data_IF_196236343113
#
_entry.id   IF_196236343113
#
_cell.length_a   1.000
_cell.length_b   1.000
_cell.length_c   1.000
_cell.angle_alpha   90.00
_cell.angle_beta   90.00
_cell.angle_gamma   90.00
#
_symmetry.space_group_name_H-M   'P 1'
#
loop_
_entity.id
_entity.type
_entity.pdbx_description
1 polymer ?
#
# COMPACT_ATOMS: atom_id res chain seq x y z
N UNK A 1 -58.37 -1.84 4.09
CA UNK A 1 -56.56 -2.10 4.08
C UNK A 1 -55.54 -1.81 3.28
N UNK A 2 -54.73 -1.13 2.62
CA UNK A 2 -54.24 -1.15 1.62
C UNK A 2 -52.50 0.03 1.86
N UNK A 3 -51.60 -0.98 2.24
CA UNK A 3 -50.60 -0.22 3.02
C UNK A 3 -49.82 0.40 2.14
N UNK A 4 -49.75 2.42 2.43
CA UNK A 4 -48.86 2.85 1.63
C UNK A 4 -47.31 3.09 2.32
N UNK A 5 -46.17 2.33 2.30
CA UNK A 5 -44.95 2.56 2.89
C UNK A 5 -43.98 1.86 2.26
N UNK A 6 -44.03 1.53 1.06
CA UNK A 6 -42.53 1.49 0.41
C UNK A 6 -42.44 1.99 -0.85
N UNK A 7 -41.71 3.63 -0.41
CA UNK A 7 -40.65 4.27 -1.62
C UNK A 7 -39.80 4.97 -0.85
N UNK A 8 -39.46 4.45 -0.19
CA UNK A 8 -38.41 5.36 0.62
C UNK A 8 -36.91 5.32 0.97
N UNK A 9 -37.22 3.53 0.78
CA UNK A 9 -35.96 2.81 1.65
C UNK A 9 -34.71 2.91 0.62
N UNK A 10 -35.20 2.89 -0.75
CA UNK A 10 -33.97 2.44 -2.11
C UNK A 10 -33.40 3.61 -2.34
N UNK A 11 -33.80 5.03 -2.04
CA UNK A 11 -32.95 5.96 -3.02
C UNK A 11 -31.75 6.70 -1.67
N UNK A 12 -31.52 6.25 -0.43
CA UNK A 12 -30.61 6.59 0.27
C UNK A 12 -29.34 5.56 0.05
N UNK A 13 -29.16 4.13 -0.78
CA UNK A 13 -27.74 3.65 -1.09
C UNK A 13 -27.65 4.00 -2.85
N UNK A 14 -27.56 4.87 -2.89
CA UNK A 14 -27.23 5.05 -4.21
C UNK A 14 -26.35 6.36 -4.10
N UNK A 15 -26.01 7.24 -2.82
CA UNK A 15 -25.42 8.01 -2.64
C UNK A 15 -24.27 7.78 -1.45
N UNK A 16 -24.46 6.70 -0.64
CA UNK A 16 -23.38 6.26 0.24
C UNK A 16 -22.31 5.68 -0.65
N UNK A 17 -22.74 4.70 -1.85
CA UNK A 17 -21.93 4.14 -2.82
C UNK A 17 -20.82 4.92 -3.59
N UNK A 18 -20.96 6.58 -3.70
CA UNK A 18 -20.36 7.36 -4.67
C UNK A 18 -19.85 8.40 -3.82
N UNK A 19 -19.21 8.24 -2.97
CA UNK A 19 -18.04 9.08 -1.98
C UNK A 19 -17.48 8.40 -1.76
N UNK A 20 -16.63 7.28 -2.30
CA UNK A 20 -15.19 7.00 -1.49
C UNK A 20 -14.92 6.61 -3.54
N UNK A 21 -15.12 7.46 -4.25
CA UNK A 21 -14.26 7.57 -5.77
C UNK A 21 -13.43 8.52 -6.19
N UNK A 22 -13.18 9.55 -5.01
CA UNK A 22 -12.61 11.00 -5.40
C UNK A 22 -11.37 10.65 -4.21
N UNK A 23 -9.81 9.82 -4.57
CA UNK A 23 -8.92 10.24 -3.97
C UNK A 23 -7.67 10.01 -5.12
N UNK A 24 -8.06 9.81 -6.41
CA UNK A 24 -7.34 9.58 -7.26
C UNK A 24 -6.37 11.29 -7.92
N UNK A 25 -5.72 11.79 -6.78
CA UNK A 25 -4.78 12.84 -7.36
C UNK A 25 -3.94 13.18 -6.27
N UNK A 26 -2.77 12.75 -6.12
CA UNK A 26 -1.29 13.13 -5.63
C UNK A 26 -0.18 11.80 -5.50
N UNK A 27 0.06 11.71 -6.87
CA UNK A 27 0.92 10.63 -7.13
C UNK A 27 0.89 9.50 -6.24
N UNK A 28 1.87 8.59 -6.04
CA UNK A 28 1.86 7.26 -5.17
C UNK A 28 2.36 8.22 -4.12
N UNK A 29 2.55 7.32 -2.65
CA UNK A 29 2.74 7.84 -1.35
C UNK A 29 4.02 7.40 -1.62
N UNK A 30 4.57 8.81 -0.62
CA UNK A 30 6.09 7.97 -0.74
C UNK A 30 6.79 7.76 0.75
N UNK A 31 7.73 6.52 0.65
CA UNK A 31 7.84 5.91 1.73
C UNK A 31 8.67 6.71 2.59
N UNK A 32 8.23 7.44 3.84
CA UNK A 32 8.43 8.20 4.78
C UNK A 32 9.51 8.17 5.39
N UNK A 33 10.40 7.25 5.03
CA UNK A 33 11.84 6.30 5.98
C UNK A 33 12.74 5.54 4.57
N UNK A 34 13.99 5.71 5.65
CA UNK A 34 15.10 4.66 4.40
C UNK A 34 14.31 3.00 4.45
N UNK A 35 14.23 3.34 5.84
CA UNK A 35 13.71 1.43 6.13
C UNK A 35 12.47 0.83 5.37
N UNK A 36 11.37 1.87 5.06
CA UNK A 36 10.40 1.67 4.27
C UNK A 36 10.49 1.42 3.13
N UNK A 37 11.59 2.35 2.73
CA UNK A 37 11.88 2.31 1.32
C UNK A 37 12.65 0.93 0.73
N UNK A 38 13.29 -0.05 2.01
CA UNK A 38 13.64 -1.09 1.94
C UNK A 38 12.94 -2.20 1.92
N UNK A 39 11.61 -2.07 2.81
CA UNK A 39 10.34 -2.42 3.03
C UNK A 39 10.22 -3.25 1.88
N UNK A 40 9.82 -1.89 0.79
CA UNK A 40 9.48 -2.09 -0.57
C UNK A 40 10.16 -3.17 -1.36
N UNK A 41 11.59 -2.77 -0.81
CA UNK A 41 12.82 -3.47 -1.93
C UNK A 41 12.24 -5.29 -1.43
N UNK A 42 12.49 -5.70 -0.15
CA UNK A 42 12.27 -6.85 0.66
C UNK A 42 11.12 -7.14 0.15
N UNK A 43 9.78 -6.69 0.02
CA UNK A 43 8.55 -7.10 -0.70
C UNK A 43 8.49 -7.48 -1.90
N UNK A 44 8.51 -6.76 -2.92
CA UNK A 44 9.17 -7.29 -4.31
C UNK A 44 10.01 -8.51 -3.99
N UNK A 45 10.95 -8.44 -3.66
CA UNK A 45 11.91 -9.98 -4.05
C UNK A 45 11.33 -11.07 -3.07
N UNK A 46 9.89 -10.78 -2.16
CA UNK A 46 9.43 -11.68 -1.67
C UNK A 46 8.02 -12.35 -2.63
N UNK A 47 7.74 -11.10 -3.48
CA UNK A 47 7.12 -11.49 -4.01
C UNK A 47 7.39 -12.15 -5.79
N UNK A 48 8.55 -11.66 -6.01
CA UNK A 48 9.27 -11.86 -7.21
C UNK A 48 9.38 -13.55 -7.03
N UNK A 49 9.92 -13.89 -5.81
CA UNK A 49 10.17 -15.30 -5.22
C UNK A 49 8.97 -16.48 -5.47
N UNK A 50 8.11 -15.38 -5.58
CA UNK A 50 6.51 -16.34 -5.02
C UNK A 50 6.62 -17.11 -3.73
N UNK A 51 7.33 -16.28 -2.94
CA UNK A 51 7.34 -17.02 -1.46
C UNK A 51 6.38 -16.43 -0.33
N UNK A 52 6.14 -17.45 -0.20
CA UNK A 52 4.51 -16.70 1.20
C UNK A 52 5.15 -16.78 2.44
N UNK A 53 6.19 -17.37 2.89
CA UNK A 53 6.66 -17.06 3.91
C UNK A 53 7.11 -15.41 3.98
N UNK A 54 7.94 -15.07 3.32
CA UNK A 54 8.84 -14.30 2.81
C UNK A 54 7.78 -13.18 3.12
N UNK A 55 6.94 -13.03 1.96
CA UNK A 55 5.25 -12.17 2.20
C UNK A 55 4.86 -12.12 3.60
N UNK A 56 4.52 -13.05 4.42
CA UNK A 56 4.00 -13.00 5.64
C UNK A 56 4.86 -12.49 6.80
N UNK A 57 6.35 -12.27 6.76
CA UNK A 57 7.40 -11.70 7.33
C UNK A 57 6.96 -10.43 7.06
N UNK A 58 7.45 -9.89 5.72
CA UNK A 58 7.16 -8.60 5.56
C UNK A 58 6.19 -7.89 5.64
N UNK A 59 4.86 -8.50 5.53
CA UNK A 59 3.46 -8.37 6.59
C UNK A 59 3.68 -8.27 8.23
N UNK A 60 3.91 -9.12 8.38
CA UNK A 60 4.48 -8.48 10.19
C UNK A 60 5.24 -7.35 10.11
N UNK A 61 6.31 -7.05 9.39
CA UNK A 61 6.82 -5.81 9.78
C UNK A 61 6.24 -4.83 9.32
N UNK A 62 5.13 -4.75 8.20
CA UNK A 62 4.69 -3.69 8.30
C UNK A 62 3.64 -3.56 8.79
N UNK A 63 2.70 -4.22 9.97
CA UNK A 63 1.80 -4.35 10.73
C UNK A 63 2.59 -3.60 12.18
N UNK A 64 3.86 -3.97 12.62
CA UNK A 64 4.66 -3.46 13.57
C UNK A 64 5.19 -1.95 13.30
N UNK A 65 5.43 -1.94 12.07
CA UNK A 65 5.72 -0.46 11.86
C UNK A 65 4.64 0.74 11.91
N UNK A 66 3.77 0.35 10.96
CA UNK A 66 2.47 1.10 11.43
C UNK A 66 1.98 1.47 12.85
N UNK A 67 2.21 -0.09 14.16
CA UNK A 67 1.42 0.19 15.34
C UNK A 67 2.95 1.29 15.96
N UNK A 68 3.98 1.08 15.43
CA UNK A 68 5.04 2.01 16.27
C UNK A 68 4.75 3.61 15.35
N UNK A 69 3.75 3.73 14.75
CA UNK A 69 3.62 5.15 14.41
C UNK A 69 4.81 5.51 13.12
N UNK A 70 5.52 4.53 12.86
CA UNK A 70 6.86 4.55 11.83
C UNK A 70 6.02 4.55 10.31
N UNK A 71 4.79 4.84 10.24
CA UNK A 71 4.56 4.46 8.45
C UNK A 71 3.21 5.12 8.64
N UNK A 72 3.16 5.83 7.36
CA UNK A 72 1.65 7.07 7.39
C UNK A 72 1.10 6.09 7.02
N UNK A 73 -0.01 6.42 6.99
CA UNK A 73 -1.60 5.06 6.57
C UNK A 73 -1.87 5.16 5.21
N UNK A 74 -1.63 6.42 4.05
CA UNK A 74 -1.44 5.88 2.76
C UNK A 74 -0.51 5.22 2.76
N UNK A 75 0.63 5.21 3.38
CA UNK A 75 1.97 4.67 3.06
C UNK A 75 1.23 2.67 3.09
N UNK A 76 0.74 2.43 4.28
CA UNK A 76 0.47 1.52 4.78
C UNK A 76 -0.48 0.90 3.84
N UNK A 77 -1.75 1.45 3.43
CA UNK A 77 -2.84 1.13 2.92
C UNK A 77 -1.82 0.49 1.31
N UNK A 78 -0.77 1.03 0.73
CA UNK A 78 -0.49 0.49 -0.37
C UNK A 78 0.27 -0.72 -0.31
N UNK A 79 1.02 -0.78 1.42
CA UNK A 79 1.46 -1.86 1.36
C UNK A 79 0.70 -3.21 1.78
N UNK A 80 -0.47 -2.56 2.41
CA UNK A 80 -1.36 -3.62 2.43
C UNK A 80 -2.04 -4.35 1.02
N UNK A 81 -2.32 -3.32 -0.21
CA UNK A 81 -3.28 -3.55 -0.97
C UNK A 81 -1.99 -4.66 -1.92
N UNK A 82 -1.14 -4.40 -2.07
CA UNK A 82 -0.02 -5.39 -2.50
C UNK A 82 -0.21 -6.83 -2.03
N UNK A 83 -0.25 -6.87 -0.74
CA UNK A 83 0.04 -7.99 0.45
C UNK A 83 -1.14 -8.21 0.05
N UNK A 84 -2.38 -8.03 0.17
CA UNK A 84 -3.57 -8.84 -0.25
C UNK A 84 -3.69 -9.12 -1.82
N UNK A 85 -3.01 -9.06 -2.83
CA UNK A 85 -3.11 -9.09 -4.03
C UNK A 85 -2.07 -10.73 -4.03
N UNK A 86 -1.13 -10.62 -3.60
CA UNK A 86 -0.14 -11.70 -3.17
C UNK A 86 -0.86 -12.94 -2.74
N UNK A 87 -1.54 -12.26 -0.99
CA UNK A 87 -2.14 -13.21 -0.78
C UNK A 87 -2.97 -14.25 -1.31
N UNK A 88 -3.16 -13.44 -2.15
CA UNK A 88 -4.73 -14.31 -2.73
C UNK A 88 -4.20 -15.09 -3.93
N UNK A 89 -2.95 -15.30 -4.49
CA UNK A 89 -2.15 -15.44 -5.55
C UNK A 89 -2.15 -14.93 -7.11
N UNK A 90 -2.45 -13.31 -6.66
CA UNK A 90 -3.05 -12.40 -7.91
C UNK A 90 -0.86 -12.20 -8.15
N UNK A 91 0.12 -12.49 -7.52
CA UNK A 91 1.64 -12.73 -7.55
C UNK A 91 2.07 -11.53 -9.10
N UNK A 92 1.32 -12.13 -10.28
CA UNK A 92 2.12 -10.84 -11.34
C UNK A 92 1.29 -9.89 -11.17
N UNK A 93 0.40 -9.84 -10.45
CA UNK A 93 -0.68 -8.15 -10.12
C UNK A 93 0.32 -7.85 -9.27
N UNK A 94 0.28 -8.38 -8.36
CA UNK A 94 1.42 -8.14 -6.97
C UNK A 94 2.61 -7.45 -7.23
N UNK A 95 3.57 -7.93 -8.68
CA UNK A 95 4.55 -7.67 -8.96
C UNK A 95 4.41 -6.31 -9.49
N UNK A 96 3.67 -6.24 -10.31
CA UNK A 96 3.73 -5.16 -10.99
C UNK A 96 3.34 -3.76 -10.09
N UNK A 97 2.76 -3.97 -9.23
CA UNK A 97 2.29 -2.82 -8.15
C UNK A 97 3.21 -2.41 -7.25
N UNK A 98 4.29 -3.63 -6.81
CA UNK A 98 5.23 -3.25 -6.23
C UNK A 98 6.69 -2.36 -6.63
N UNK A 99 6.25 -2.54 -8.19
CA UNK A 99 7.13 -2.36 -8.86
C UNK A 99 7.51 -0.54 -9.37
N UNK A 100 5.62 -0.66 -9.37
CA UNK A 100 5.43 0.96 -9.57
C UNK A 100 5.16 1.69 -8.26
N UNK A 101 5.36 1.07 -7.12
CA UNK A 101 5.45 1.52 -5.53
C UNK A 101 6.94 1.93 -5.57
N UNK A 102 7.73 0.88 -5.89
CA UNK A 102 9.34 0.60 -5.37
C UNK A 102 9.76 2.36 -7.07
N UNK A 103 8.92 2.11 -8.13
CA UNK A 103 9.61 3.56 -8.87
C UNK A 103 9.39 4.98 -8.74
N UNK A 104 8.24 5.19 -7.38
CA UNK A 104 7.63 6.21 -7.28
C UNK A 104 8.60 6.53 -6.13
N UNK A 105 9.33 6.00 -5.67
CA UNK A 105 10.44 6.26 -4.79
C UNK A 105 11.54 7.27 -5.12
N UNK A 106 11.61 8.58 -4.18
CA UNK A 106 12.70 9.25 -4.27
C UNK A 106 13.48 9.09 -3.22
N UNK A 107 15.07 9.28 -3.81
CA UNK A 107 15.78 9.17 -2.76
C UNK A 107 15.66 9.97 -1.01
N UNK A 108 15.68 9.63 -0.07
CA UNK A 108 15.50 10.04 1.14
C UNK A 108 16.80 10.84 1.44
N UNK A 109 16.63 12.20 2.17
CA UNK A 109 18.30 12.54 2.56
C UNK A 109 19.09 12.48 3.19
N UNK A 110 18.69 11.10 3.92
CA UNK A 110 20.01 10.18 4.31
C UNK A 110 20.62 9.38 3.42
N UNK A 111 20.01 8.74 2.46
CA UNK A 111 20.18 8.02 1.39
C UNK A 111 21.59 8.85 0.59
N UNK A 112 20.97 10.01 0.02
CA UNK A 112 22.23 11.25 -0.59
C UNK A 112 23.03 11.03 0.22
N UNK A 113 22.99 11.17 1.74
CA UNK A 113 24.20 12.00 2.35
C UNK A 113 25.15 10.59 2.24
N UNK A 114 24.92 9.20 2.45
CA UNK A 114 25.68 8.37 2.22
C UNK A 114 26.20 7.76 1.02
N UNK A 115 25.40 8.07 -0.10
CA UNK A 115 26.45 8.34 -1.04
C UNK A 115 27.60 9.18 -1.19
N UNK A 116 26.93 10.28 -1.04
CA UNK A 116 27.72 11.28 -1.07
C UNK A 116 29.50 11.43 -0.22
N UNK A 117 29.42 10.37 0.89
CA UNK A 117 30.41 10.04 1.54
C UNK A 117 31.44 9.13 1.18
N UNK A 118 30.62 8.40 0.07
CA UNK A 118 31.68 6.93 -0.19
C UNK A 118 32.46 7.57 -1.28
N UNK A 119 32.44 9.11 -2.33
CA UNK A 119 32.54 9.30 -3.21
C UNK A 119 34.10 10.05 -3.14
N UNK A 120 34.15 10.26 -1.82
CA UNK A 120 35.46 11.14 -1.51
C UNK A 120 36.62 10.27 -1.34
#
# INVERSE_FOLDING_TARGET
MRNNTQSNAMAWWIVAAMLCSVTIGCGRPQASSSENQQLIGSLRTAISARNAQWLEENAKVVEQRRKAGKMDEAEYEEFQAIITMAKEGRWEAAEREVIKFLKAQRPTPEQIERTSKHQR
#
